data_IF_769023073215
#
_entry.id   IF_769023073215
#
_cell.length_a   1.000
_cell.length_b   1.000
_cell.length_c   1.000
_cell.angle_alpha   90.00
_cell.angle_beta   90.00
_cell.angle_gamma   90.00
#
_symmetry.space_group_name_H-M   'P 1'
#
loop_
_entity.id
_entity.type
_entity.pdbx_description
1 polymer ?
#
# COMPACT_ATOMS: atom_id res chain seq x y z
N UNK A 1 -3.62 -5.16 -23.21
CA UNK A 1 -4.48 -5.00 -24.60
C UNK A 1 -4.87 -3.58 -24.31
N UNK A 2 -4.42 -2.39 -25.40
CA UNK A 2 -4.72 -0.96 -25.20
C UNK A 2 -6.13 -1.23 -25.97
N UNK A 3 -7.15 -1.19 -26.06
CA UNK A 3 -8.08 -0.31 -27.39
C UNK A 3 -8.18 0.74 -27.27
N UNK A 4 -7.54 1.21 -28.33
CA UNK A 4 -7.75 2.44 -28.95
C UNK A 4 -9.17 2.14 -29.94
N UNK A 5 -10.56 3.13 -29.41
CA UNK A 5 -11.15 3.46 -30.13
C UNK A 5 -10.80 3.78 -31.16
N UNK A 6 -10.23 3.58 -32.60
CA UNK A 6 -9.97 4.80 -33.53
C UNK A 6 -11.62 5.04 -34.16
N UNK A 7 -12.49 5.90 -34.36
CA UNK A 7 -13.56 6.03 -35.21
C UNK A 7 -12.56 6.59 -36.60
N UNK A 8 -12.78 6.18 -37.41
CA UNK A 8 -12.46 5.70 -39.09
C UNK A 8 -12.80 7.69 -39.47
N UNK A 9 -12.34 8.60 -40.06
CA UNK A 9 -12.56 9.52 -40.90
C UNK A 9 -13.34 9.02 -42.18
N UNK A 10 -14.42 9.82 -42.49
CA UNK A 10 -14.93 9.81 -43.04
C UNK A 10 -14.94 11.72 -43.60
N UNK A 11 -14.44 12.05 -44.90
CA UNK A 11 -14.61 13.63 -45.45
C UNK A 11 -15.58 14.19 -45.71
N UNK A 12 -16.00 15.07 -44.51
CA UNK A 12 -16.89 16.11 -45.22
C UNK A 12 -16.93 17.36 -44.38
N UNK A 13 -16.26 18.74 -44.68
CA UNK A 13 -15.46 19.53 -44.13
C UNK A 13 -16.70 20.38 -43.45
N UNK A 14 -18.01 19.73 -43.55
CA UNK A 14 -19.78 20.83 -43.04
C UNK A 14 -19.78 19.94 -41.48
N UNK A 15 -19.32 19.24 -41.25
CA UNK A 15 -19.39 19.00 -39.64
C UNK A 15 -18.38 18.88 -38.96
N UNK A 16 -17.26 19.86 -38.95
CA UNK A 16 -15.91 19.40 -38.27
C UNK A 16 -16.18 19.85 -37.29
N UNK A 17 -17.39 21.04 -37.02
CA UNK A 17 -17.58 21.29 -35.27
C UNK A 17 -18.14 20.18 -34.11
N UNK A 18 -18.54 19.13 -34.53
CA UNK A 18 -19.24 18.57 -33.01
C UNK A 18 -18.62 17.40 -32.99
N UNK A 19 -17.43 16.59 -33.83
CA UNK A 19 -16.35 15.63 -33.40
C UNK A 19 -15.32 15.81 -32.63
N UNK A 20 -14.87 17.32 -32.79
CA UNK A 20 -13.97 17.54 -32.37
C UNK A 20 -13.71 17.40 -30.45
N UNK A 21 -15.06 17.63 -29.81
CA UNK A 21 -15.34 17.20 -28.62
C UNK A 21 -15.25 15.67 -27.94
N UNK A 22 -15.36 14.95 -28.70
CA UNK A 22 -15.03 13.67 -28.44
C UNK A 22 -13.53 13.16 -28.67
N UNK A 23 -12.95 14.05 -29.63
CA UNK A 23 -11.31 13.68 -29.76
C UNK A 23 -10.77 13.80 -28.77
N UNK A 24 -10.56 14.20 -27.83
CA UNK A 24 -9.88 14.76 -26.44
C UNK A 24 -10.22 13.20 -25.18
N UNK A 25 -11.16 12.66 -25.25
CA UNK A 25 -11.44 11.79 -24.38
C UNK A 25 -10.66 10.44 -24.61
N UNK A 26 -9.41 9.87 -23.82
CA UNK A 26 -9.31 8.95 -24.16
C UNK A 26 -9.53 7.74 -22.62
N UNK A 27 -10.10 6.71 -23.11
CA UNK A 27 -10.67 5.60 -22.37
C UNK A 27 -9.82 4.24 -22.17
N UNK A 28 -9.25 3.54 -21.04
CA UNK A 28 -8.49 2.43 -21.08
C UNK A 28 -9.20 1.91 -20.21
N UNK A 29 -9.01 0.63 -20.58
CA UNK A 29 -10.01 -0.80 -19.75
C UNK A 29 -8.44 -2.02 -19.46
N UNK A 30 -8.46 -2.42 -17.98
CA UNK A 30 -7.22 -3.04 -17.59
C UNK A 30 -7.81 -4.21 -16.54
N UNK A 31 -6.91 -4.93 -16.44
CA UNK A 31 -7.82 -5.11 -14.80
C UNK A 31 -6.39 -5.87 -14.47
N UNK A 32 -6.49 -6.82 -13.13
CA UNK A 32 -5.95 -7.61 -12.94
C UNK A 32 -6.37 -9.34 -12.42
N UNK A 33 -6.23 -10.25 -12.67
CA UNK A 33 -6.61 -11.31 -12.26
C UNK A 33 -5.67 -12.16 -11.35
N UNK A 34 -5.91 -12.49 -10.00
CA UNK A 34 -4.90 -13.45 -9.11
C UNK A 34 -5.61 -14.81 -8.61
N UNK A 35 -4.87 -15.58 -9.14
CA UNK A 35 -5.04 -17.07 -8.35
C UNK A 35 -4.05 -17.33 -7.46
N UNK A 36 -4.02 -17.75 -5.90
CA UNK A 36 -3.39 -18.36 -5.01
C UNK A 36 -3.59 -19.39 -4.68
N UNK A 37 -2.50 -20.58 -4.01
CA UNK A 37 -3.24 -21.61 -3.50
C UNK A 37 -1.96 -21.95 -2.68
N UNK A 38 -2.42 -21.97 -1.29
CA UNK A 38 -1.06 -22.33 -0.33
C UNK A 38 -1.55 -22.95 0.53
N UNK A 39 -0.16 -23.58 1.70
CA UNK A 39 -0.67 -24.58 2.87
C UNK A 39 0.57 -24.14 3.90
N UNK A 40 0.09 -24.43 5.16
CA UNK A 40 0.86 -24.51 6.06
C UNK A 40 0.87 -25.72 7.06
N UNK A 41 1.88 -25.90 8.08
CA UNK A 41 2.25 -26.84 9.19
C UNK A 41 1.05 -26.51 10.19
N UNK A 42 0.21 -24.66 10.14
CA UNK A 42 -0.36 -24.58 11.80
C UNK A 42 -1.34 -24.18 11.20
N UNK A 43 -1.99 -25.00 11.24
CA UNK A 43 -3.62 -24.86 10.62
C UNK A 43 -5.05 -24.92 11.65
N UNK A 44 -5.27 -23.28 11.78
CA UNK A 44 -6.36 -22.96 13.26
C UNK A 44 -7.62 -23.75 12.96
N UNK A 45 -8.35 -24.17 14.04
CA UNK A 45 -9.67 -25.11 14.16
C UNK A 45 -10.93 -24.95 12.80
N UNK A 46 -10.89 -26.07 12.05
CA UNK A 46 -12.17 -25.48 11.59
C UNK A 46 -11.41 -25.44 9.78
N UNK A 47 -10.56 -25.11 9.63
CA UNK A 47 -9.49 -25.14 8.47
C UNK A 47 -9.01 -25.99 7.89
N UNK A 48 -9.12 -26.38 6.19
CA UNK A 48 -8.33 -27.43 5.37
C UNK A 48 -6.96 -26.89 5.65
N UNK A 49 -6.01 -27.79 5.19
CA UNK A 49 -4.83 -27.59 5.11
C UNK A 49 -3.98 -26.90 3.90
N UNK A 50 -5.45 -26.95 3.01
CA UNK A 50 -4.89 -25.63 1.92
C UNK A 50 -6.38 -24.41 1.46
N UNK A 51 -5.75 -23.65 1.10
CA UNK A 51 -6.67 -22.56 0.49
C UNK A 51 -5.97 -22.12 -0.55
N UNK A 52 -7.33 -21.69 -1.44
CA UNK A 52 -6.83 -20.74 -2.48
C UNK A 52 -7.68 -19.77 -2.88
N UNK A 53 -7.11 -18.84 -3.22
CA UNK A 53 -7.71 -17.54 -3.32
C UNK A 53 -7.80 -17.29 -4.93
N UNK A 54 -9.10 -16.73 -5.16
CA UNK A 54 -9.39 -15.52 -6.51
C UNK A 54 -9.63 -14.56 -6.32
N UNK A 55 -8.50 -13.45 -6.84
CA UNK A 55 -8.93 -11.95 -6.77
C UNK A 55 -9.19 -11.68 -8.35
N UNK A 56 -10.07 -10.58 -8.71
CA UNK A 56 -10.34 -9.87 -9.62
C UNK A 56 -10.69 -8.89 -9.95
N UNK A 57 -9.80 -7.70 -10.23
CA UNK A 57 -9.47 -6.40 -10.02
C UNK A 57 -10.55 -5.88 -11.62
N UNK A 58 -10.96 -5.75 -12.60
CA UNK A 58 -10.96 -4.91 -13.15
C UNK A 58 -10.94 -3.37 -13.39
N UNK A 59 -10.54 -2.62 -13.95
CA UNK A 59 -10.24 -0.78 -13.48
C UNK A 59 -10.56 -0.13 -15.15
N UNK A 60 -11.38 0.69 -15.04
CA UNK A 60 -11.94 1.83 -15.92
C UNK A 60 -10.96 3.08 -15.66
N UNK A 61 -10.49 3.09 -16.55
CA UNK A 61 -10.04 5.12 -16.74
C UNK A 61 -10.10 5.85 -17.94
N UNK A 62 -10.89 7.12 -17.54
CA UNK A 62 -11.45 8.29 -18.36
C UNK A 62 -10.73 9.18 -17.93
N UNK A 63 -9.58 10.11 -19.62
CA UNK A 63 -9.16 11.10 -19.10
C UNK A 63 -9.44 12.07 -20.37
N UNK A 64 -9.46 13.25 -20.00
CA UNK A 64 -10.12 14.47 -21.18
C UNK A 64 -8.94 15.53 -20.26
N UNK A 65 -7.83 15.96 -21.67
CA UNK A 65 -6.89 16.35 -21.70
C UNK A 65 -7.85 18.19 -22.19
N UNK A 66 -7.25 19.03 -21.64
CA UNK A 66 -7.44 20.68 -21.71
C UNK A 66 -6.11 21.12 -22.65
N UNK A 67 -6.42 22.63 -22.59
CA UNK A 67 -5.75 23.50 -22.75
C UNK A 67 -4.44 23.63 -21.93
N UNK A 68 -3.23 23.98 -21.94
CA UNK A 68 -2.23 24.36 -21.04
C UNK A 68 -2.04 23.54 -20.02
N UNK A 69 -2.09 22.04 -20.37
CA UNK A 69 -1.35 20.92 -19.66
C UNK A 69 -2.50 21.07 -18.37
N UNK A 70 -3.21 20.89 -18.40
CA UNK A 70 -4.23 20.51 -17.66
C UNK A 70 -5.46 19.43 -18.19
N UNK A 71 -6.06 18.70 -16.94
CA UNK A 71 -6.57 17.64 -17.52
C UNK A 71 -7.54 16.86 -16.72
N UNK A 72 -8.54 16.62 -16.58
CA UNK A 72 -9.73 15.97 -15.74
C UNK A 72 -9.56 14.01 -15.72
N UNK A 73 -9.47 13.50 -14.99
CA UNK A 73 -9.81 12.08 -15.17
C UNK A 73 -10.36 11.51 -14.46
N UNK A 74 -10.76 10.11 -14.27
CA UNK A 74 -11.45 9.67 -13.32
C UNK A 74 -11.05 7.58 -13.66
N UNK A 75 -10.84 6.91 -12.62
CA UNK A 75 -11.20 5.74 -12.49
C UNK A 75 -11.95 5.05 -11.40
N UNK A 76 -12.62 4.22 -12.13
CA UNK A 76 -13.20 3.40 -11.03
C UNK A 76 -12.63 1.52 -11.33
N UNK A 77 -12.39 1.34 -10.09
CA UNK A 77 -11.96 -0.13 -10.12
C UNK A 77 -13.05 -0.97 -8.99
N UNK A 78 -13.53 -1.81 -9.06
CA UNK A 78 -14.22 -3.19 -8.93
C UNK A 78 -13.43 -4.20 -8.02
N UNK A 79 -13.36 -4.36 -6.92
CA UNK A 79 -12.71 -6.04 -6.22
C UNK A 79 -13.21 -7.20 -5.89
N UNK A 80 -13.61 -7.78 -6.65
CA UNK A 80 -13.81 -9.16 -6.42
C UNK A 80 -12.63 -10.27 -5.14
N UNK A 81 -13.13 -11.29 -4.56
CA UNK A 81 -11.78 -11.53 -3.63
C UNK A 81 -13.04 -12.95 -3.00
N UNK A 82 -12.42 -13.58 -3.46
CA UNK A 82 -12.82 -15.08 -2.66
C UNK A 82 -11.97 -15.85 -2.12
N UNK A 83 -11.94 -16.35 -1.03
CA UNK A 83 -10.75 -17.33 -0.21
C UNK A 83 -11.52 -18.56 -0.15
N UNK A 84 -10.93 -19.51 -0.26
CA UNK A 84 -11.98 -21.19 -0.39
C UNK A 84 -10.80 -21.45 1.28
N UNK A 85 -11.17 -22.12 1.91
CA UNK A 85 -10.57 -23.87 2.50
C UNK A 85 -11.18 -24.98 2.39
N UNK A 86 -10.26 -25.64 1.63
CA UNK A 86 -10.92 -26.73 1.02
C UNK A 86 -11.16 -26.74 -0.41
N UNK A 87 -12.81 -27.15 -0.12
CA UNK A 87 -13.78 -27.15 -1.39
C UNK A 87 -14.69 -26.46 -0.74
N UNK A 88 -14.49 -25.46 0.59
CA UNK A 88 -15.76 -24.65 1.34
C UNK A 88 -14.90 -22.95 0.74
N UNK A 89 -16.09 -22.44 0.43
CA UNK A 89 -16.12 -20.83 0.63
C UNK A 89 -15.38 -20.31 2.22
N UNK A 90 -14.65 -20.08 2.14
CA UNK A 90 -14.34 -19.38 3.48
C UNK A 90 -14.84 -17.57 4.17
N UNK A 91 -14.34 -17.07 2.68
CA UNK A 91 -14.75 -15.55 2.67
C UNK A 91 -15.03 -14.98 1.48
N UNK A 92 -15.54 -13.93 0.78
CA UNK A 92 -15.82 -13.40 0.00
C UNK A 92 -16.13 -11.80 0.38
N UNK A 93 -15.78 -10.82 -0.77
CA UNK A 93 -15.40 -9.81 -0.55
C UNK A 93 -15.72 -8.88 -1.84
N UNK A 94 -16.53 -8.29 -1.73
CA UNK A 94 -16.92 -7.71 -3.07
C UNK A 94 -17.34 -5.67 -2.69
N UNK A 95 -16.29 -5.11 -3.67
CA UNK A 95 -16.21 -3.54 -2.95
C UNK A 95 -15.46 -2.94 -4.12
N UNK A 96 -16.13 -1.61 -3.62
CA UNK A 96 -15.51 -0.90 -4.87
C UNK A 96 -13.51 -0.52 -4.04
N UNK A 97 -13.30 -0.67 -5.18
CA UNK A 97 -11.42 -0.99 -5.13
C UNK A 97 -10.68 0.78 -4.96
N UNK A 98 -11.39 1.18 -6.07
CA UNK A 98 -10.90 2.64 -6.76
C UNK A 98 -12.41 3.56 -6.99
N UNK A 99 -12.66 4.07 -6.73
CA UNK A 99 -13.91 5.24 -7.15
C UNK A 99 -13.38 7.04 -6.78
N UNK A 100 -12.64 7.63 -8.32
CA UNK A 100 -12.85 9.06 -7.78
C UNK A 100 -12.54 9.50 -9.45
N UNK A 101 -12.53 11.05 -9.05
CA UNK A 101 -12.32 11.83 -9.91
C UNK A 101 -11.34 12.51 -9.35
N UNK A 102 -10.81 12.92 -10.72
CA UNK A 102 -9.59 14.28 -10.49
C UNK A 102 -9.13 15.21 -11.30
N UNK A 103 -8.75 16.72 -11.16
CA UNK A 103 -8.07 18.16 -11.64
C UNK A 103 -6.96 17.78 -11.71
N UNK A 104 -6.71 17.70 -12.58
CA UNK A 104 -4.64 18.04 -12.67
C UNK A 104 -4.35 19.29 -13.23
N UNK A 105 -3.59 20.07 -13.31
CA UNK A 105 -2.54 20.92 -13.46
C UNK A 105 -1.35 21.09 -13.13
N UNK A 106 -0.09 21.64 -13.64
CA UNK A 106 1.27 22.02 -13.24
C UNK A 106 1.90 22.28 -12.14
N UNK A 107 0.42 22.90 -11.43
CA UNK A 107 0.49 23.84 -9.66
C UNK A 107 -0.38 23.04 -9.07
N UNK A 108 -1.47 21.91 -9.29
CA UNK A 108 -2.72 21.87 -8.54
C UNK A 108 -3.26 20.84 -9.04
N UNK A 109 -3.58 20.03 -8.20
CA UNK A 109 -4.30 18.65 -8.34
C UNK A 109 -5.28 18.52 -7.32
N UNK A 110 -6.23 18.08 -7.37
CA UNK A 110 -7.70 18.24 -6.85
C UNK A 110 -7.86 16.65 -6.84
N UNK A 111 -8.46 15.79 -5.96
CA UNK A 111 -8.75 14.35 -6.21
C UNK A 111 -10.01 14.39 -5.38
N UNK A 112 -11.14 13.68 -5.65
CA UNK A 112 -12.49 13.27 -4.88
C UNK A 112 -12.53 11.76 -4.96
N UNK A 113 -13.18 11.22 -3.88
CA UNK A 113 -13.28 9.99 -4.21
C UNK A 113 -12.04 8.45 -3.29
N UNK A 114 -12.97 7.38 -3.38
CA UNK A 114 -12.18 6.76 -2.90
C UNK A 114 -10.81 6.64 -3.38
N UNK A 115 -9.96 6.85 -2.77
CA UNK A 115 -8.64 7.03 -3.66
C UNK A 115 -7.37 6.31 -2.45
N UNK A 116 -6.20 5.61 -3.08
CA UNK A 116 -4.89 5.38 -2.55
C UNK A 116 -4.26 6.36 -2.23
N UNK A 117 -3.72 6.34 -0.96
CA UNK A 117 -2.90 7.62 0.17
C UNK A 117 -1.87 6.83 0.93
N UNK A 118 -0.67 7.13 0.51
CA UNK A 118 0.51 6.17 1.15
C UNK A 118 1.39 7.49 1.45
N UNK A 119 2.30 7.58 2.71
CA UNK A 119 3.01 9.04 2.99
C UNK A 119 4.31 7.78 3.42
N UNK A 120 5.37 8.53 3.23
CA UNK A 120 6.78 8.00 4.26
C UNK A 120 7.86 7.56 3.16
N UNK A 121 9.18 6.90 3.75
CA UNK A 121 10.08 6.21 2.89
C UNK A 121 10.27 5.03 3.73
N UNK A 122 9.61 4.66 4.42
CA UNK A 122 9.98 3.04 5.13
C UNK A 122 8.94 2.05 3.86
N UNK A 123 9.20 0.88 4.08
CA UNK A 123 9.24 -0.54 2.95
C UNK A 123 8.40 -1.08 3.92
N UNK A 124 9.16 -1.52 5.06
CA UNK A 124 8.29 -2.39 5.83
C UNK A 124 7.85 -2.17 7.05
N UNK A 125 8.99 -1.61 7.96
CA UNK A 125 8.40 -1.07 8.97
C UNK A 125 8.13 0.51 8.89
N UNK A 126 6.45 0.28 8.88
CA UNK A 126 6.02 1.64 8.07
C UNK A 126 5.05 2.09 9.80
N UNK A 127 5.79 3.94 9.77
CA UNK A 127 5.00 4.28 11.20
C UNK A 127 3.86 5.45 10.18
N UNK A 128 3.81 5.64 9.35
CA UNK A 128 3.18 6.56 8.25
C UNK A 128 2.23 5.76 7.74
N UNK A 129 2.00 4.48 7.65
CA UNK A 129 0.75 3.56 7.18
C UNK A 129 -0.36 4.00 7.73
N UNK A 130 -0.80 5.19 7.87
CA UNK A 130 -2.23 5.76 8.34
C UNK A 130 -3.48 5.51 7.46
N UNK A 131 -3.55 5.33 6.17
CA UNK A 131 -4.21 5.57 5.26
C UNK A 131 -4.38 4.46 4.24
N UNK A 132 -3.20 3.50 4.42
CA UNK A 132 -3.21 2.05 3.51
C UNK A 132 -2.71 1.23 4.22
N UNK A 133 -3.05 0.12 3.44
CA UNK A 133 -2.57 -1.68 3.88
C UNK A 133 -1.44 -1.93 2.67
N UNK A 134 -0.67 -1.27 2.63
CA UNK A 134 0.72 -1.61 1.64
C UNK A 134 1.69 -2.11 2.50
N UNK A 135 1.50 -3.69 2.02
CA UNK A 135 2.57 -4.79 2.52
C UNK A 135 3.43 -5.24 1.17
N UNK A 136 4.71 -5.08 1.36
CA UNK A 136 5.37 -5.17 0.75
C UNK A 136 5.87 -6.78 0.80
N UNK A 137 5.78 -7.39 1.02
CA UNK A 137 5.21 -9.15 0.88
C UNK A 137 4.00 -9.19 -0.13
N UNK A 138 3.19 -8.88 -0.12
CA UNK A 138 1.95 -9.24 -1.09
C UNK A 138 2.28 -8.73 -2.65
N UNK A 139 2.91 -9.81 -3.51
CA UNK A 139 2.92 -10.15 -4.71
C UNK A 139 1.92 -9.31 -5.50
N UNK A 140 0.59 -8.75 -5.12
CA UNK A 140 -0.22 -7.96 -6.51
C UNK A 140 0.18 -6.42 -5.82
N UNK A 141 0.80 -5.97 -4.85
CA UNK A 141 1.33 -4.41 -4.30
C UNK A 141 -0.15 -3.55 -4.49
N UNK A 142 -1.26 -4.51 -4.06
CA UNK A 142 -2.34 -4.21 -3.86
C UNK A 142 -2.55 -3.17 -2.09
N UNK A 143 -3.43 -2.26 -2.55
CA UNK A 143 -3.66 -1.28 -0.91
C UNK A 143 -5.10 -0.86 -1.13
N UNK A 144 -5.82 -0.56 0.06
CA UNK A 144 -7.10 0.06 0.43
C UNK A 144 -6.88 1.27 -0.06
N UNK A 145 -8.22 1.30 -0.32
CA UNK A 145 -8.18 3.26 -0.35
C UNK A 145 -8.71 3.84 0.52
N UNK A 146 -8.96 4.98 1.04
CA UNK A 146 -9.89 5.88 1.63
C UNK A 146 -10.62 6.83 0.82
N UNK A 147 -11.64 7.45 1.40
CA UNK A 147 -12.66 8.03 0.93
C UNK A 147 -12.35 9.48 1.18
N UNK A 148 -11.56 10.70 0.18
CA UNK A 148 -11.08 11.57 0.55
C UNK A 148 -11.61 12.72 -0.73
N UNK A 149 -11.44 13.70 -0.03
CA UNK A 149 -10.79 14.91 -0.48
C UNK A 149 -9.65 15.28 -0.57
N UNK A 150 -8.29 15.04 -1.57
CA UNK A 150 -7.30 15.92 -1.43
C UNK A 150 -7.09 17.37 -2.22
N UNK A 151 -6.27 17.73 -1.90
CA UNK A 151 -5.86 19.01 -2.69
C UNK A 151 -4.24 19.05 -2.78
N UNK A 152 -3.57 19.05 -3.46
CA UNK A 152 -2.38 19.09 -3.85
C UNK A 152 -1.61 20.50 -4.04
N UNK A 153 -0.72 21.10 -4.00
CA UNK A 153 -0.54 22.48 -4.53
C UNK A 153 1.09 22.49 -4.52
N UNK A 154 1.76 23.28 -5.57
CA UNK A 154 2.80 22.77 -6.04
C UNK A 154 3.53 24.33 -6.86
N UNK A 155 3.43 25.18 -5.72
CA UNK A 155 4.40 26.18 -5.91
C UNK A 155 5.70 26.64 -6.23
N UNK A 156 6.76 25.58 -6.48
CA UNK A 156 7.44 24.84 -6.76
C UNK A 156 7.93 23.54 -7.24
N UNK A 157 9.20 23.77 -7.53
CA UNK A 157 9.73 22.27 -7.91
C UNK A 157 9.73 21.48 -6.57
N UNK A 158 10.65 22.44 -5.77
CA UNK A 158 11.51 22.26 -4.63
C UNK A 158 10.13 21.70 -3.33
N UNK A 159 9.02 22.09 -3.42
CA UNK A 159 8.12 21.98 -2.66
C UNK A 159 6.58 22.08 -2.49
N UNK A 160 5.92 21.59 -2.12
CA UNK A 160 4.94 20.80 -2.44
C UNK A 160 4.15 20.41 -0.97
N UNK A 161 2.80 21.02 -0.94
CA UNK A 161 1.77 20.82 0.13
C UNK A 161 0.33 19.97 -0.26
N UNK A 162 -0.04 19.03 0.40
CA UNK A 162 -1.34 18.40 0.54
C UNK A 162 -2.23 18.56 1.82
N UNK A 163 -3.62 18.67 1.57
CA UNK A 163 -4.71 18.81 2.60
C UNK A 163 -5.44 17.79 2.04
N UNK A 164 -5.99 17.71 2.72
CA UNK A 164 -7.13 16.20 3.02
C UNK A 164 -8.09 16.51 3.75
N UNK A 165 -9.63 16.09 3.22
CA UNK A 165 -10.86 15.92 4.52
C UNK A 165 -11.17 14.41 3.70
N UNK A 166 -10.60 13.18 4.90
CA UNK A 166 -11.06 12.16 4.70
C UNK A 166 -12.67 11.75 5.35
N UNK A 167 -13.40 11.32 5.20
CA UNK A 167 -14.75 10.42 5.70
C UNK A 167 -14.52 9.12 6.60
N UNK A 168 -14.16 8.84 7.35
CA UNK A 168 -13.75 7.35 8.07
C UNK A 168 -14.80 6.34 8.25
N UNK A 169 -14.77 5.02 8.62
CA UNK A 169 -15.53 4.10 8.56
C UNK A 169 -16.62 4.20 9.45
N UNK A 170 -16.83 5.43 10.26
CA UNK A 170 -18.03 5.99 11.19
C UNK A 170 -18.33 6.86 10.79
N UNK A 171 -18.05 7.60 9.57
CA UNK A 171 -18.84 8.77 9.01
C UNK A 171 -18.44 9.70 9.39
N UNK A 172 -17.61 9.80 10.31
CA UNK A 172 -16.69 11.42 10.79
C UNK A 172 -15.57 11.79 10.07
N UNK A 173 -15.53 13.59 10.02
CA UNK A 173 -14.79 13.91 8.85
C UNK A 173 -13.85 14.45 9.81
N UNK A 174 -12.16 13.67 8.74
CA UNK A 174 -11.28 13.99 9.38
C UNK A 174 -9.82 14.53 8.54
N UNK A 175 -9.74 15.26 9.28
CA UNK A 175 -8.46 16.75 8.45
C UNK A 175 -7.00 16.48 8.45
N UNK A 176 -6.31 16.31 7.47
CA UNK A 176 -4.98 17.11 7.81
C UNK A 176 -3.80 17.64 6.41
N UNK A 177 -2.90 17.09 6.97
CA UNK A 177 -2.12 18.72 5.33
C UNK A 177 -0.55 17.45 5.57
N UNK A 178 0.24 17.70 4.61
CA UNK A 178 1.42 17.46 4.34
C UNK A 178 1.81 18.49 3.38
N UNK A 179 3.33 18.51 4.13
CA UNK A 179 4.46 19.74 3.44
C UNK A 179 5.20 18.51 3.17
N UNK A 180 5.77 18.74 1.74
CA UNK A 180 7.09 18.20 1.70
C UNK A 180 8.15 19.09 0.77
N UNK A 181 9.37 18.83 1.13
CA UNK A 181 10.63 19.71 0.46
C UNK A 181 12.07 18.77 0.11
N UNK A 182 12.21 19.22 -1.32
CA UNK A 182 13.27 17.95 -1.81
C UNK A 182 14.36 19.65 -2.26
N UNK A 183 15.48 18.63 -1.64
CA UNK A 183 16.50 19.45 -1.83
C UNK A 183 18.24 18.68 -2.03
N UNK A 184 19.06 19.40 -2.24
CA UNK A 184 20.50 18.52 -2.27
C UNK A 184 20.57 17.55 -0.88
N UNK A 185 20.24 17.93 -0.04
CA UNK A 185 20.64 17.24 1.16
C UNK A 185 19.16 16.04 1.20
N UNK A 186 18.52 15.83 0.57
CA UNK A 186 17.44 15.11 0.61
C UNK A 186 16.21 15.80 0.57
N UNK A 187 15.19 14.84 0.45
CA UNK A 187 13.71 14.77 1.12
C UNK A 187 12.88 14.88 2.26
N UNK A 188 12.29 15.72 2.97
CA UNK A 188 11.75 15.89 3.91
C UNK A 188 10.49 16.29 3.93
N UNK A 189 9.51 15.79 5.03
CA UNK A 189 7.67 15.59 5.00
C UNK A 189 8.04 16.15 6.48
N UNK A 190 6.69 16.64 6.45
CA UNK A 190 5.90 16.50 7.84
C UNK A 190 4.45 16.85 7.50
N UNK A 191 4.17 15.77 8.15
CA UNK A 191 2.41 15.21 8.35
C UNK A 191 2.32 15.71 9.61
N UNK A 192 0.51 16.38 9.40
CA UNK A 192 -0.46 16.07 10.39
C UNK A 192 -1.64 15.96 10.18
N UNK A 193 -2.09 15.39 11.16
CA UNK A 193 -3.90 14.16 10.96
C UNK A 193 -4.53 14.75 12.12
N UNK A 194 -5.77 15.42 12.18
CA UNK A 194 -6.69 14.90 13.73
C UNK A 194 -7.82 14.16 12.97
N UNK A 195 -8.21 13.24 13.71
CA UNK A 195 -9.36 12.04 14.12
C UNK A 195 -10.24 12.76 15.02
N UNK A 196 -11.79 13.12 15.13
CA UNK A 196 -12.09 13.35 15.79
C UNK A 196 -13.50 12.21 16.41
N UNK A 197 -13.46 11.05 16.19
CA UNK A 197 -14.24 9.52 15.74
C UNK A 197 -14.14 9.15 17.49
N UNK A 198 -15.40 8.94 18.17
CA UNK A 198 -15.31 8.53 19.18
C UNK A 198 -15.02 6.96 19.65
N UNK A 199 -15.33 6.53 18.62
CA UNK A 199 -14.84 4.55 18.06
C UNK A 199 -13.29 4.49 18.67
N UNK A 200 -13.27 2.87 19.16
CA UNK A 200 -11.61 2.46 18.92
C UNK A 200 -11.22 2.16 17.08
N UNK A 201 -10.00 2.58 17.10
CA UNK A 201 -9.34 2.41 15.49
C UNK A 201 -8.17 2.08 15.68
N UNK A 202 -7.79 0.67 14.84
CA UNK A 202 -6.61 0.46 14.56
C UNK A 202 -5.67 0.97 13.35
N UNK A 203 -4.76 1.11 13.97
CA UNK A 203 -3.90 2.38 12.96
C UNK A 203 -2.93 1.73 12.27
N UNK A 204 -2.40 1.81 11.48
CA UNK A 204 -1.38 1.23 10.33
C UNK A 204 -1.44 -0.29 10.45
N UNK A 205 0.05 -0.62 10.15
CA UNK A 205 0.15 -2.01 9.44
C UNK A 205 0.65 -3.33 10.70
N UNK A 206 0.45 -2.57 12.07
CA UNK A 206 0.80 -2.95 13.29
C UNK A 206 -0.29 -3.13 14.03
N UNK A 207 -1.58 -2.75 13.71
CA UNK A 207 -3.16 -3.12 14.05
C UNK A 207 -3.00 -1.84 15.61
N UNK A 208 -2.26 -1.02 15.72
CA UNK A 208 -2.07 -0.40 17.19
C UNK A 208 -3.40 0.44 17.68
N UNK A 209 -4.18 -0.58 18.67
CA UNK A 209 -5.07 0.18 18.79
C UNK A 209 -5.43 1.69 19.48
N UNK A 210 -6.25 2.13 19.13
CA UNK A 210 -6.58 3.89 19.46
C UNK A 210 -7.67 4.13 20.00
N UNK A 211 -7.87 4.88 21.07
CA UNK A 211 -9.28 5.00 21.57
C UNK A 211 -9.67 6.74 21.38
N UNK A 212 -10.64 6.82 20.90
CA UNK A 212 -11.39 7.97 20.57
C UNK A 212 -10.70 8.95 20.08
N UNK A 213 -10.91 10.32 20.14
CA UNK A 213 -10.37 11.38 19.39
C UNK A 213 -8.77 11.84 19.79
N UNK A 214 -8.17 11.90 18.40
CA UNK A 214 -6.77 11.87 18.72
C UNK A 214 -6.07 13.01 17.43
N UNK A 215 -5.00 13.10 17.63
CA UNK A 215 -4.16 13.77 16.77
C UNK A 215 -2.88 12.78 16.71
N UNK A 216 -2.13 13.35 15.16
CA UNK A 216 -1.38 12.35 14.72
C UNK A 216 -0.30 13.69 13.73
N UNK A 217 0.65 13.20 14.64
CA UNK A 217 1.79 14.21 13.44
C UNK A 217 3.09 13.55 13.16
N UNK A 218 4.07 13.68 12.58
CA UNK A 218 4.88 12.71 11.72
C UNK A 218 5.85 13.75 10.63
N UNK A 219 7.36 13.43 10.87
CA UNK A 219 8.00 13.72 10.12
C UNK A 219 8.72 12.91 9.82
N UNK A 220 9.23 13.10 8.17
CA UNK A 220 10.17 11.75 7.67
C UNK A 220 11.13 12.38 7.21
N UNK A 221 12.03 12.07 6.40
CA UNK A 221 13.30 11.61 5.56
C UNK A 221 13.74 11.16 4.77
N UNK A 222 14.32 11.56 3.07
CA UNK A 222 15.17 10.57 2.48
C UNK A 222 15.80 11.17 1.63
N UNK A 223 17.02 10.70 2.01
CA UNK A 223 18.77 10.80 1.15
C UNK A 223 18.94 9.54 0.18
N UNK A 224 18.89 9.98 -0.91
CA UNK A 224 19.43 9.31 -1.86
C UNK A 224 20.86 10.16 -2.42
N UNK A 225 22.13 8.66 -1.94
CA UNK A 225 23.47 8.96 -2.90
C UNK A 225 23.96 7.75 -2.51
N UNK A 226 25.24 7.01 -2.42
CA UNK A 226 25.82 5.96 -2.40
C UNK A 226 25.28 5.17 -1.83
N UNK A 227 24.89 5.32 -0.51
CA UNK A 227 23.97 4.27 0.10
C UNK A 227 22.22 5.72 0.27
N UNK A 228 20.97 4.87 0.10
CA UNK A 228 20.09 5.23 0.85
C UNK A 228 20.30 5.16 2.55
N UNK A 229 19.15 6.70 2.88
CA UNK A 229 18.95 6.61 4.08
C UNK A 229 17.73 7.00 4.34
N UNK A 230 16.94 6.79 5.23
CA UNK A 230 15.74 7.12 5.75
C UNK A 230 15.72 7.08 7.23
N UNK A 231 14.52 8.54 7.17
CA UNK A 231 13.71 8.37 8.98
C UNK A 231 12.96 8.14 8.65
N UNK A 232 11.76 7.95 9.52
CA UNK A 232 10.55 8.03 9.58
C UNK A 232 9.60 8.21 11.28
N UNK A 233 9.24 9.19 11.11
CA UNK A 233 8.86 9.17 12.81
C UNK A 233 7.71 10.02 13.10
N UNK A 234 6.74 8.99 13.45
CA UNK A 234 5.04 9.51 14.44
C UNK A 234 4.58 9.71 15.37
N UNK A 235 4.33 10.62 15.81
CA UNK A 235 3.45 10.73 17.18
C UNK A 235 2.04 11.18 17.21
N UNK A 236 1.28 9.76 17.74
CA UNK A 236 0.09 9.79 18.12
C UNK A 236 -0.26 10.19 19.65
N UNK A 237 -1.83 11.31 19.65
CA UNK A 237 -1.95 11.27 20.74
C UNK A 237 -3.44 11.65 21.12
N UNK A 238 -4.06 10.49 22.24
CA UNK A 238 -5.49 10.73 22.31
C UNK A 238 -5.30 10.86 23.80
N UNK A 239 -6.79 11.44 24.34
CA UNK A 239 -6.77 11.55 26.25
C UNK A 239 -6.08 10.30 26.92
N UNK A 240 -5.83 9.05 26.27
CA UNK A 240 -6.27 7.69 27.09
C UNK A 240 -4.49 7.00 26.29
N UNK A 241 -4.09 7.47 25.35
CA UNK A 241 -3.08 7.02 24.76
C UNK A 241 -1.85 7.86 24.03
N UNK A 242 -0.68 7.27 23.98
CA UNK A 242 0.36 8.20 23.49
C UNK A 242 1.09 7.10 23.31
N UNK A 243 1.40 7.16 21.54
CA UNK A 243 1.94 6.21 20.79
C UNK A 243 3.37 6.83 19.99
N UNK A 244 3.99 6.19 20.26
CA UNK A 244 5.82 6.92 19.59
C UNK A 244 5.84 5.72 18.68
N UNK A 245 6.25 6.03 17.32
CA UNK A 245 7.37 5.26 16.07
C UNK A 245 8.29 6.03 15.78
N UNK A 246 9.31 5.15 15.70
CA UNK A 246 10.35 5.69 15.02
C UNK A 246 11.61 4.82 14.11
N UNK A 247 11.27 4.69 12.88
CA UNK A 247 12.03 3.28 11.94
C UNK A 247 13.04 4.61 11.17
N UNK A 248 14.51 3.79 11.42
CA UNK A 248 15.23 4.41 10.58
C UNK A 248 15.49 3.02 9.98
N UNK A 249 16.06 3.92 8.29
CA UNK A 249 16.01 2.41 7.57
C UNK A 249 17.60 2.93 6.31
N UNK A 250 18.18 1.57 5.82
CA UNK A 250 19.47 2.23 5.12
C UNK A 250 19.32 1.20 3.93
N UNK A 251 19.36 1.39 2.56
CA UNK A 251 19.74 0.07 1.43
C UNK A 251 21.06 0.65 0.52
N UNK A 252 21.48 0.01 0.12
CA UNK A 252 22.60 -0.32 -0.80
C UNK A 252 22.76 -1.56 -1.96
N UNK A 253 22.88 -0.96 -2.51
CA UNK A 253 23.49 -2.01 -4.53
C UNK A 253 24.25 -2.08 -4.13
N UNK A 254 24.51 -3.82 -3.59
CA UNK A 254 25.63 -4.40 -4.23
C UNK A 254 25.99 -4.40 -5.51
N UNK A 255 27.34 -4.14 -6.15
CA UNK A 255 27.58 -4.84 -7.87
C UNK A 255 28.29 -6.23 -7.79
N UNK A 256 27.26 -6.33 -7.28
CA UNK A 256 27.57 -8.37 -7.73
C UNK A 256 26.24 -8.83 -8.91
N UNK A 257 26.60 -9.30 -10.11
CA UNK A 257 25.95 -9.54 -10.91
C UNK A 257 25.10 -8.72 -11.09
N UNK A 258 23.77 -8.86 -11.25
CA UNK A 258 22.88 -7.76 -12.31
C UNK A 258 22.50 -6.26 -10.66
N UNK A 259 23.53 -6.82 -9.68
CA UNK A 259 23.07 -5.94 -8.71
C UNK A 259 21.82 -6.91 -7.71
N UNK A 260 22.83 -6.72 -6.48
CA UNK A 260 22.08 -6.94 -5.18
C UNK A 260 21.25 -5.89 -4.73
N UNK A 261 20.23 -5.91 -4.44
CA UNK A 261 19.78 -4.95 -3.91
C UNK A 261 19.67 -5.09 -1.91
N UNK A 262 19.68 -4.69 -1.13
CA UNK A 262 19.79 -4.87 0.35
C UNK A 262 19.58 -3.86 0.99
N UNK A 263 18.59 -3.97 2.28
CA UNK A 263 18.03 -2.92 3.03
C UNK A 263 17.89 -3.32 3.73
N UNK A 264 17.83 -2.11 5.40
CA UNK A 264 17.31 -2.86 6.46
C UNK A 264 16.66 -2.00 7.39
N UNK A 265 15.82 -2.05 8.12
CA UNK A 265 14.97 -0.93 8.97
C UNK A 265 15.13 -1.44 10.43
N UNK A 266 15.02 -0.10 11.12
CA UNK A 266 14.96 -0.91 12.48
C UNK A 266 13.51 0.39 13.16
N UNK A 267 13.23 -0.28 14.01
CA UNK A 267 11.78 0.85 14.31
C UNK A 267 11.78 0.47 16.13
N UNK A 268 11.55 1.44 16.77
CA UNK A 268 11.45 1.56 18.03
C UNK A 268 10.20 2.25 18.09
N UNK A 269 8.84 0.97 18.89
CA UNK A 269 7.88 1.51 19.10
C UNK A 269 7.53 1.67 21.01
N UNK A 270 7.50 2.96 21.39
CA UNK A 270 6.70 3.24 22.71
C UNK A 270 5.24 3.75 22.56
N UNK A 271 4.24 2.64 23.50
CA UNK A 271 3.14 2.92 23.77
C UNK A 271 2.93 3.06 24.98
N UNK A 272 2.05 3.84 25.55
CA UNK A 272 2.23 4.86 26.33
C UNK A 272 0.38 4.69 26.61
N UNK A 273 -0.41 3.66 27.58
CA UNK A 273 -1.80 3.68 27.70
C UNK A 273 -2.26 4.02 29.13
N UNK A 274 -2.61 5.03 29.49
CA UNK A 274 -2.86 5.85 31.11
C UNK A 274 -1.43 5.45 31.44
N UNK A 275 -1.29 4.75 32.74
CA UNK A 275 -0.14 4.93 33.32
C UNK A 275 1.03 3.52 33.20
N UNK A 276 0.37 2.83 31.86
CA UNK A 276 1.41 1.68 31.57
C UNK A 276 1.90 2.18 30.13
N UNK A 277 3.24 2.04 30.48
CA UNK A 277 4.30 2.09 29.62
C UNK A 277 4.79 0.89 29.15
N UNK A 278 4.70 0.56 27.37
CA UNK A 278 5.28 -0.77 26.32
C UNK A 278 6.41 -0.23 25.55
N UNK A 279 7.50 -1.15 25.24
CA UNK A 279 8.48 -0.50 24.36
C UNK A 279 9.04 -1.51 23.52
N UNK A 280 9.22 -1.54 22.13
CA UNK A 280 9.18 -2.42 21.73
C UNK A 280 10.08 -1.72 20.35
N UNK A 281 11.06 -3.30 19.95
CA UNK A 281 11.93 -3.01 18.87
C UNK A 281 11.64 -4.11 18.07
N UNK A 282 11.66 -3.64 16.98
CA UNK A 282 11.48 -4.37 15.49
C UNK A 282 12.48 -4.25 14.66
N UNK A 283 13.07 -5.16 13.90
CA UNK A 283 14.00 -5.07 12.98
C UNK A 283 13.57 -6.33 11.81
N UNK A 284 13.92 -5.42 10.74
CA UNK A 284 13.55 -6.08 9.17
C UNK A 284 14.40 -5.86 8.02
N UNK A 285 14.88 -6.71 7.71
CA UNK A 285 15.91 -7.25 6.71
C UNK A 285 15.90 -7.57 5.40
N UNK A 286 16.04 -6.97 4.17
CA UNK A 286 15.73 -7.67 2.96
C UNK A 286 16.74 -7.40 1.95
N UNK A 287 16.96 -8.83 0.78
CA UNK A 287 17.88 -8.77 -0.05
C UNK A 287 16.60 -9.48 -0.95
N UNK A 288 16.93 -8.26 -2.54
CA UNK A 288 16.52 -8.76 -3.85
C UNK A 288 17.38 -8.86 -4.71
N UNK A 289 17.87 -10.24 -5.24
CA UNK A 289 18.72 -11.13 -5.94
C UNK A 289 18.20 -11.09 -7.18
N UNK A 290 18.19 -10.18 -8.35
CA UNK A 290 17.67 -10.04 -9.32
C UNK A 290 18.56 -11.63 -10.22
N UNK A 291 17.79 -12.23 -10.94
CA UNK A 291 18.47 -13.55 -12.00
C UNK A 291 18.26 -13.42 -13.17
N UNK A 292 18.77 -13.18 -13.74
CA UNK A 292 18.81 -12.88 -15.29
C UNK A 292 17.93 -11.78 -15.98
N UNK A 293 16.52 -11.56 -16.54
CA UNK A 293 16.10 -10.72 -17.00
C UNK A 293 14.79 -10.48 -16.32
N UNK A 294 14.22 -11.72 -16.27
CA UNK A 294 12.53 -12.20 -16.02
C UNK A 294 12.31 -12.66 -14.21
N UNK A 295 13.28 -13.10 -13.68
CA UNK A 295 13.81 -13.32 -12.33
C UNK A 295 14.26 -12.93 -11.53
N UNK A 296 13.12 -12.70 -10.11
CA UNK A 296 13.94 -12.09 -8.66
C UNK A 296 13.84 -12.80 -7.36
N UNK A 297 14.47 -13.16 -6.79
CA UNK A 297 14.60 -13.34 -5.47
C UNK A 297 14.29 -12.57 -4.62
N UNK A 298 13.48 -12.75 -3.64
CA UNK A 298 13.15 -11.69 -2.36
C UNK A 298 13.08 -12.53 -1.21
N UNK A 299 14.01 -11.93 -0.66
CA UNK A 299 14.32 -12.57 1.10
C UNK A 299 13.87 -11.04 1.94
N UNK A 300 13.05 -11.58 3.05
CA UNK A 300 12.75 -10.78 3.59
C UNK A 300 12.92 -11.55 5.24
N UNK A 301 13.55 -11.07 6.03
CA UNK A 301 13.38 -11.07 7.47
C UNK A 301 12.68 -9.70 8.44
N UNK A 302 12.08 -10.61 9.81
CA UNK A 302 11.53 -9.55 10.33
C UNK A 302 11.55 -10.16 12.06
N UNK A 303 11.89 -9.43 12.57
CA UNK A 303 12.71 -9.26 14.21
C UNK A 303 12.07 -8.70 15.02
N UNK A 304 11.14 -9.36 16.09
CA UNK A 304 10.90 -8.79 17.21
C UNK A 304 11.56 -9.25 18.78
N UNK A 305 12.27 -8.18 18.67
CA UNK A 305 13.50 -7.99 20.18
C UNK A 305 12.75 -8.98 21.02
N UNK A 306 11.48 -7.83 21.44
CA UNK A 306 10.68 -8.31 22.75
C UNK A 306 10.21 -9.58 23.25
N UNK A 307 9.34 -10.16 22.00
CA UNK A 307 9.17 -11.44 21.66
C UNK A 307 9.91 -12.90 21.48
N UNK A 308 11.23 -12.05 20.97
CA UNK A 308 12.05 -13.18 20.81
C UNK A 308 11.50 -14.12 19.46
N UNK A 309 10.63 -13.38 18.59
CA UNK A 309 9.95 -14.14 17.58
C UNK A 309 10.73 -13.49 16.40
N UNK A 310 10.89 -14.80 14.93
CA UNK A 310 11.55 -14.42 13.98
C UNK A 310 10.84 -14.76 12.57
N UNK A 311 10.49 -13.75 11.76
CA UNK A 311 9.36 -14.46 10.45
C UNK A 311 10.20 -14.21 9.37
N UNK A 312 10.67 -15.14 8.72
CA UNK A 312 11.12 -15.57 7.56
C UNK A 312 10.01 -15.37 6.32
N UNK A 313 10.76 -14.71 5.31
CA UNK A 313 10.20 -14.95 3.76
C UNK A 313 11.02 -14.70 2.62
N UNK A 314 10.54 -15.71 1.92
CA UNK A 314 11.23 -16.17 0.24
C UNK A 314 10.15 -16.05 -0.60
N UNK A 315 10.62 -15.24 -1.36
CA UNK A 315 9.98 -15.04 -2.95
C UNK A 315 10.45 -15.36 -4.19
N UNK A 316 10.12 -16.16 -4.58
CA UNK A 316 10.77 -16.38 -6.09
C UNK A 316 10.11 -15.94 -6.99
N UNK A 317 10.10 -14.82 -8.17
CA UNK A 317 9.26 -13.83 -9.30
C UNK A 317 9.76 -14.38 -10.30
N UNK A 318 8.82 -14.79 -11.04
CA UNK A 318 8.81 -14.80 -12.32
C UNK A 318 8.19 -13.88 -12.89
N UNK A 319 8.32 -12.22 -14.05
CA UNK A 319 7.80 -12.13 -14.87
C UNK A 319 8.05 -12.06 -16.29
N UNK A 320 6.67 -12.09 -16.52
CA UNK A 320 6.05 -11.89 -18.07
C UNK A 320 5.60 -11.10 -18.82
N UNK A 321 5.18 -10.78 -19.38
CA UNK A 321 4.87 -9.47 -20.27
C UNK A 321 3.91 -8.98 -19.85
N UNK A 322 2.68 -10.07 -19.63
CA UNK A 322 0.92 -10.20 -19.16
C UNK A 322 0.75 -11.14 -17.57
N UNK A 323 1.42 -11.89 -17.42
CA UNK A 323 1.24 -12.16 -16.14
C UNK A 323 2.82 -12.48 -15.68
N UNK A 324 2.69 -12.56 -14.02
CA UNK A 324 3.78 -12.75 -12.93
C UNK A 324 3.46 -14.07 -12.17
N UNK A 325 4.33 -15.11 -12.00
CA UNK A 325 4.42 -16.07 -11.27
C UNK A 325 5.30 -16.14 -9.79
N UNK A 326 5.10 -16.43 -8.82
CA UNK A 326 5.27 -16.33 -7.52
C UNK A 326 5.12 -17.50 -6.79
N UNK A 327 6.27 -17.83 -6.69
CA UNK A 327 6.28 -19.15 -5.53
C UNK A 327 7.02 -18.09 -4.37
N UNK A 328 6.09 -18.89 -3.21
CA UNK A 328 6.40 -17.96 -1.43
C UNK A 328 6.60 -18.92 -0.76
N UNK A 329 7.79 -18.85 0.07
CA UNK A 329 8.13 -20.05 1.08
C UNK A 329 8.04 -18.70 2.57
N UNK A 330 7.28 -18.93 3.53
CA UNK A 330 7.39 -18.34 5.06
C UNK A 330 7.77 -19.01 5.58
N UNK A 331 8.31 -19.04 6.72
CA UNK A 331 9.15 -19.48 8.28
C UNK A 331 8.70 -18.25 9.17
N UNK A 332 7.30 -19.03 10.08
CA UNK A 332 6.93 -17.97 11.08
C UNK A 332 6.49 -18.72 12.18
N UNK A 333 6.47 -17.92 13.69
CA UNK A 333 6.13 -18.43 14.60
C UNK A 333 5.16 -19.52 14.71
N UNK A 334 4.55 -20.82 15.39
CA UNK A 334 3.43 -21.25 15.58
C UNK A 334 2.06 -19.89 16.03
N UNK A 335 1.00 -20.49 16.02
CA UNK A 335 0.01 -19.45 16.67
C UNK A 335 0.05 -19.77 17.67
N UNK A 336 -0.20 -19.23 18.87
CA UNK A 336 -0.71 -19.17 20.29
C UNK A 336 -1.86 -19.20 20.73
N UNK A 337 -2.51 -19.94 21.64
CA UNK A 337 -4.00 -20.21 21.90
C UNK A 337 -4.03 -18.95 22.12
N UNK A 338 -3.68 -17.99 22.22
CA UNK A 338 -4.41 -16.28 22.94
C UNK A 338 -3.48 -15.02 21.77
N UNK A 339 -2.81 -15.53 20.71
CA UNK A 339 -2.74 -14.73 19.63
C UNK A 339 -4.26 -14.96 19.29
N UNK A 340 -4.57 -13.31 19.64
CA UNK A 340 -5.92 -12.58 18.95
C UNK A 340 -5.34 -11.94 17.68
N UNK A 341 -5.89 -11.72 16.39
CA UNK A 341 -5.40 -11.15 15.32
C UNK A 341 -5.85 -9.96 15.78
N UNK A 342 -4.91 -9.04 15.95
CA UNK A 342 -5.20 -7.61 16.34
C UNK A 342 -5.30 -6.32 14.91
N UNK A 343 -4.97 -7.22 14.08
CA UNK A 343 -5.22 -6.70 12.60
C UNK A 343 -6.37 -7.34 11.69
N UNK A 344 -7.12 -7.29 10.94
CA UNK A 344 -7.45 -7.84 9.73
C UNK A 344 -6.43 -8.53 8.81
N UNK A 345 -5.12 -8.74 9.22
CA UNK A 345 -4.10 -9.50 8.73
C UNK A 345 -4.81 -10.56 7.87
N UNK A 346 -5.16 -10.45 6.31
CA UNK A 346 -6.15 -11.78 5.64
C UNK A 346 -5.69 -13.20 6.47
N UNK A 347 -7.01 -13.78 6.69
CA UNK A 347 -7.02 -14.85 7.67
C UNK A 347 -6.49 -15.91 7.40
N UNK A 348 -5.78 -16.22 6.22
CA UNK A 348 -4.72 -16.98 5.20
C UNK A 348 -3.77 -17.97 6.41
N UNK A 349 -3.88 -18.83 5.93
CA UNK A 349 -2.91 -19.76 6.89
C UNK A 349 -1.61 -19.89 6.99
N UNK A 350 -1.14 -19.21 5.73
CA UNK A 350 -0.32 -19.19 5.45
C UNK A 350 0.50 -18.46 6.41
N UNK A 351 0.17 -17.68 7.04
CA UNK A 351 0.61 -16.26 7.91
C UNK A 351 1.27 -16.88 9.22
N UNK A 352 1.20 -17.83 9.83
CA UNK A 352 1.48 -18.66 10.90
C UNK A 352 2.26 -20.11 10.37
N UNK A 353 3.03 -20.67 10.87
CA UNK A 353 4.28 -21.58 11.16
C UNK A 353 4.81 -21.67 9.85
N UNK A 354 5.65 -23.14 9.20
CA UNK A 354 5.77 -23.22 7.66
C UNK A 354 4.62 -22.86 6.86
N UNK A 355 4.88 -22.32 5.83
CA UNK A 355 3.87 -21.75 4.97
C UNK A 355 4.26 -21.94 3.08
N UNK A 356 3.68 -22.22 2.33
CA UNK A 356 4.14 -22.04 0.98
C UNK A 356 2.85 -22.11 0.53
N UNK A 357 3.11 -21.13 -0.43
CA UNK A 357 2.16 -20.32 -1.47
C UNK A 357 2.57 -20.47 -3.24
N UNK A 358 2.07 -20.49 -3.88
CA UNK A 358 1.94 -20.16 -5.09
C UNK A 358 0.76 -19.28 -5.58
N UNK A 359 1.54 -18.05 -6.56
CA UNK A 359 0.51 -17.18 -6.95
C UNK A 359 0.90 -16.98 -8.43
N UNK A 360 -0.40 -16.62 -9.38
CA UNK A 360 -0.38 -16.27 -10.70
C UNK A 360 -1.26 -15.45 -10.66
N UNK A 361 -0.71 -14.20 -10.99
CA UNK A 361 -1.30 -12.28 -11.39
C UNK A 361 -1.18 -12.62 -12.85
N UNK A 362 -2.21 -12.12 -13.37
CA UNK A 362 -2.67 -11.78 -14.55
C UNK A 362 -3.12 -10.60 -14.85
N UNK A 363 -2.00 -9.31 -16.05
CA UNK A 363 -2.38 -8.21 -15.63
C UNK A 363 -3.26 -8.09 -17.62
N UNK A 364 -3.76 -7.34 -17.94
CA UNK A 364 -4.72 -7.30 -19.20
C UNK A 364 -5.05 -5.97 -19.24
#
# INVERSE_FOLDING_TARGET
MTFKIAIANGQDKSKINKYSYWEKWTTSFRGQVTISTGTSNDIPLGRSYYETGIEYIPRISVKKSLKKDRFFDAEWEYKFNKLYTGDSLYNSIEKNHRLWIRYASNKIEARFGLQKMVFGPTQILRPLSWFDTFDLKDPTSQTDGVKAFRLRWYPSNSFSTSSWVLMNEQDTLTIGCRLELSNNLGEWGLTIHQDKSSSLQFLGQLGLPIYGPHSRAAIDYRYDGLFGFWNESAFISSNKSKIRLMTIGADYTLPISNGILIMTETMHLSNQFEDKKSDQIHTAFMANLPIGINHMVTYITQLDWNQKKSYYYVRWNSTFDSYNLNMILSLNPKRNQFDIPISELPDSIIGFGTGIQMMLIYNY
#
